data_IF_415248583446
#
_entry.id   IF_415248583446
#
_cell.length_a   1.000
_cell.length_b   1.000
_cell.length_c   1.000
_cell.angle_alpha   90.00
_cell.angle_beta   90.00
_cell.angle_gamma   90.00
#
_symmetry.space_group_name_H-M   'P 1'
#
loop_
_entity.id
_entity.type
_entity.pdbx_description
1 polymer ?
#
# COMPACT_ATOMS: atom_id res chain seq x y z
N UNK A 1 -40.73 -4.13 -25.06
CA UNK A 1 -39.97 -2.57 -24.13
C UNK A 1 -38.88 -3.72 -23.19
N UNK A 2 -38.22 -5.01 -23.66
CA UNK A 2 -37.65 -5.76 -22.45
C UNK A 2 -36.26 -5.63 -23.05
N UNK A 3 -36.08 -4.70 -24.36
CA UNK A 3 -34.66 -5.04 -24.90
C UNK A 3 -33.85 -3.80 -25.07
N UNK A 4 -34.78 -2.84 -24.64
CA UNK A 4 -34.04 -1.42 -24.40
C UNK A 4 -33.27 -0.78 -22.98
N UNK A 5 -33.58 -1.35 -22.15
CA UNK A 5 -32.94 -1.53 -20.41
C UNK A 5 -31.53 -2.22 -20.36
N UNK A 6 -31.40 -2.73 -21.37
CA UNK A 6 -29.80 -3.49 -21.46
C UNK A 6 -28.93 -2.88 -22.48
N UNK A 7 -29.46 -2.05 -23.19
CA UNK A 7 -28.60 -0.88 -23.89
C UNK A 7 -28.18 0.17 -22.69
N UNK A 8 -28.72 0.67 -22.58
CA UNK A 8 -28.64 1.78 -21.72
C UNK A 8 -28.01 1.59 -20.02
N UNK A 9 -27.96 0.67 -19.85
CA UNK A 9 -27.08 -0.11 -18.69
C UNK A 9 -25.60 -0.38 -19.01
N UNK A 10 -25.18 -0.33 -20.39
CA UNK A 10 -23.89 -0.89 -21.63
C UNK A 10 -23.27 0.59 -21.09
N UNK A 11 -24.58 1.59 -22.12
CA UNK A 11 -23.73 2.67 -22.33
C UNK A 11 -22.93 3.70 -21.17
N UNK A 12 -23.82 3.91 -20.35
CA UNK A 12 -23.40 4.49 -18.89
C UNK A 12 -22.66 3.81 -17.73
N UNK A 13 -22.20 2.72 -18.35
CA UNK A 13 -20.77 2.19 -17.73
C UNK A 13 -20.14 2.23 -18.94
N UNK A 14 -19.56 1.68 -19.90
CA UNK A 14 -19.35 2.14 -20.84
C UNK A 14 -17.82 3.54 -20.91
N UNK A 15 -19.68 4.84 -20.45
CA UNK A 15 -18.70 6.33 -20.89
C UNK A 15 -17.73 6.20 -19.23
N UNK A 16 -17.63 5.49 -18.31
CA UNK A 16 -16.82 5.97 -17.25
C UNK A 16 -15.35 4.80 -17.87
N UNK A 17 -15.55 3.74 -18.68
CA UNK A 17 -14.74 3.06 -18.67
C UNK A 17 -13.36 3.61 -19.82
N UNK A 18 -13.68 4.40 -20.60
CA UNK A 18 -12.99 5.33 -21.67
C UNK A 18 -11.42 5.98 -21.19
N UNK A 19 -11.56 5.96 -20.23
CA UNK A 19 -10.40 7.30 -19.43
C UNK A 19 -9.66 6.36 -18.73
N UNK A 20 -9.50 5.04 -18.47
CA UNK A 20 -8.61 4.35 -17.52
C UNK A 20 -7.40 4.01 -17.44
N UNK A 21 -6.60 4.19 -18.86
CA UNK A 21 -5.20 4.11 -18.53
C UNK A 21 -4.35 4.49 -17.74
N UNK A 22 -4.50 6.07 -17.71
CA UNK A 22 -3.79 6.59 -17.11
C UNK A 22 -4.12 7.05 -15.52
N UNK A 23 -5.81 6.29 -15.41
CA UNK A 23 -7.13 6.20 -14.32
C UNK A 23 -5.72 4.91 -13.71
N UNK A 24 -5.23 3.96 -14.23
CA UNK A 24 -4.84 2.40 -13.73
C UNK A 24 -3.34 2.84 -12.96
N UNK A 25 -2.69 3.79 -13.76
CA UNK A 25 -1.52 4.10 -12.68
C UNK A 25 -2.17 4.98 -11.45
N UNK A 26 -2.38 5.85 -11.92
CA UNK A 26 -2.82 6.99 -11.15
C UNK A 26 -3.30 6.18 -9.23
N UNK A 27 -4.12 5.30 -9.38
CA UNK A 27 -4.76 4.53 -8.32
C UNK A 27 -3.60 3.28 -7.88
N UNK A 28 -2.76 2.78 -9.14
CA UNK A 28 -1.65 2.09 -8.34
C UNK A 28 -0.93 2.71 -7.41
N UNK A 29 -0.15 4.13 -7.93
CA UNK A 29 0.83 5.00 -7.30
C UNK A 29 -0.45 5.40 -6.22
N UNK A 30 -1.08 6.03 -6.05
CA UNK A 30 -1.87 6.61 -5.33
C UNK A 30 -2.58 5.50 -4.02
N UNK A 31 -2.83 4.28 -4.43
CA UNK A 31 -3.24 3.64 -3.24
C UNK A 31 -1.21 3.02 -2.43
N UNK A 32 -0.53 2.62 -3.29
CA UNK A 32 0.95 2.38 -2.64
C UNK A 32 1.34 3.24 -1.96
N UNK A 33 1.28 4.68 -2.43
CA UNK A 33 1.91 5.73 -2.08
C UNK A 33 0.70 6.11 -0.87
N UNK A 34 1.09 5.97 0.32
CA UNK A 34 -0.13 5.90 1.52
C UNK A 34 0.84 6.56 2.44
N UNK A 35 -0.21 6.78 3.61
CA UNK A 35 0.59 7.73 4.86
C UNK A 35 1.54 6.51 5.69
N UNK A 36 1.70 5.51 5.11
CA UNK A 36 2.98 4.51 5.33
C UNK A 36 4.57 5.38 5.32
N UNK A 37 5.05 6.17 4.98
CA UNK A 37 6.06 6.72 4.67
C UNK A 37 6.56 7.83 5.73
N UNK A 38 4.78 7.97 6.68
CA UNK A 38 5.08 9.05 7.36
C UNK A 38 5.18 8.58 8.57
N UNK A 39 5.30 7.49 8.67
CA UNK A 39 5.17 6.05 10.18
C UNK A 39 6.40 5.69 10.03
N UNK A 40 6.43 4.44 9.21
CA UNK A 40 7.62 3.74 8.87
C UNK A 40 8.52 4.24 9.26
N UNK A 41 9.72 5.37 8.91
CA UNK A 41 10.88 6.02 8.86
C UNK A 41 11.60 5.66 10.77
N UNK A 42 10.48 6.37 11.27
CA UNK A 42 10.84 5.86 12.70
C UNK A 42 10.69 4.62 13.52
N UNK A 43 10.47 3.57 12.95
CA UNK A 43 10.23 2.49 13.50
C UNK A 43 11.44 1.17 12.26
N UNK A 44 11.73 2.15 11.21
CA UNK A 44 12.73 1.56 10.71
C UNK A 44 14.32 1.85 10.98
N UNK A 45 14.08 3.11 11.74
CA UNK A 45 15.67 3.42 12.42
C UNK A 45 15.38 3.05 13.24
N UNK A 46 14.86 2.78 14.15
CA UNK A 46 14.67 2.44 15.73
C UNK A 46 14.94 0.83 16.04
N UNK A 47 15.12 -0.01 14.86
CA UNK A 47 15.21 -1.53 14.80
C UNK A 47 16.56 -1.46 13.61
N UNK A 48 16.60 -0.53 13.04
CA UNK A 48 17.88 -0.92 12.19
C UNK A 48 19.54 -0.55 12.44
N UNK A 49 18.92 0.74 13.92
CA UNK A 49 20.38 1.30 14.71
C UNK A 49 21.24 2.15 13.62
N UNK A 50 21.14 1.97 12.45
CA UNK A 50 22.08 2.93 11.58
C UNK A 50 21.37 3.45 10.70
N UNK A 51 21.58 5.02 10.11
CA UNK A 51 20.84 5.57 8.73
C UNK A 51 21.08 4.38 7.58
N UNK A 52 22.04 4.27 7.55
CA UNK A 52 22.89 3.36 6.33
C UNK A 52 21.78 2.16 5.89
N UNK A 53 22.40 1.16 7.27
CA UNK A 53 21.08 -0.06 7.39
C UNK A 53 19.64 0.42 6.81
N UNK A 54 19.03 1.43 7.70
CA UNK A 54 17.64 1.97 7.42
C UNK A 54 17.77 2.15 5.78
N UNK A 55 18.26 2.40 4.73
CA UNK A 55 18.13 3.43 3.59
C UNK A 55 18.25 1.48 2.82
N UNK A 56 19.25 0.77 2.86
CA UNK A 56 19.19 -0.33 2.73
C UNK A 56 18.01 -1.10 2.65
N UNK A 57 17.21 -0.84 4.02
CA UNK A 57 15.99 -1.73 4.33
C UNK A 57 15.04 -1.32 3.30
N UNK A 58 15.28 0.26 3.14
CA UNK A 58 14.12 1.10 1.97
C UNK A 58 14.18 0.43 0.68
N UNK A 59 15.48 0.30 0.34
CA UNK A 59 15.59 -0.14 -1.08
C UNK A 59 15.62 -1.88 -1.52
N UNK A 60 15.83 -1.98 -0.41
CA UNK A 60 15.39 -4.17 -0.09
C UNK A 60 13.53 -4.63 -0.12
N UNK A 61 13.08 -3.01 0.76
CA UNK A 61 11.66 -3.81 0.67
C UNK A 61 11.35 -3.40 -0.60
N UNK A 62 11.62 -2.39 -1.42
CA UNK A 62 11.12 -2.12 -2.96
C UNK A 62 11.19 -3.03 -3.47
N UNK A 63 12.85 -4.31 -3.69
CA UNK A 63 12.54 -5.07 -4.69
C UNK A 63 11.87 -6.15 -4.19
N UNK A 64 11.73 -6.50 -2.71
CA UNK A 64 10.93 -7.22 -2.19
C UNK A 64 9.52 -6.82 -2.29
N UNK A 65 9.23 -6.13 -2.34
CA UNK A 65 7.21 -5.23 -3.09
C UNK A 65 7.42 -5.53 -4.78
N UNK A 66 8.69 -5.40 -5.56
CA UNK A 66 8.57 -5.64 -7.09
C UNK A 66 7.93 -7.30 -6.90
N UNK A 67 9.08 -7.95 -6.48
CA UNK A 67 9.17 -9.60 -7.03
C UNK A 67 7.80 -10.08 -6.30
N UNK A 68 7.04 -9.55 -5.69
CA UNK A 68 5.94 -9.85 -4.88
C UNK A 68 4.69 -9.80 -5.98
N UNK A 69 4.46 -8.36 -6.68
CA UNK A 69 3.40 -7.69 -7.08
C UNK A 69 3.52 -8.63 -8.28
N UNK A 70 4.90 -8.85 -9.22
CA UNK A 70 4.83 -9.51 -9.98
C UNK A 70 4.36 -10.62 -10.17
N UNK A 71 5.21 -12.20 -9.41
CA UNK A 71 4.14 -13.02 -9.26
C UNK A 71 2.38 -12.89 -9.03
N UNK A 72 1.85 -12.00 -8.43
CA UNK A 72 0.39 -11.32 -8.19
C UNK A 72 -0.19 -11.49 -9.29
N UNK A 73 0.71 -10.49 -10.34
CA UNK A 73 0.49 -10.11 -11.79
C UNK A 73 -0.11 -10.99 -12.50
N UNK A 74 0.90 -12.07 -12.42
CA UNK A 74 0.60 -13.60 -13.37
C UNK A 74 -0.55 -14.14 -13.09
N UNK A 75 -0.89 -13.99 -11.26
CA UNK A 75 -2.16 -14.45 -10.72
C UNK A 75 -3.35 -13.84 -11.47
N UNK A 76 -3.02 -12.55 -10.95
CA UNK A 76 -4.63 -11.70 -12.01
C UNK A 76 -5.14 -12.48 -13.08
N UNK A 77 -4.01 -12.02 -14.00
CA UNK A 77 -4.27 -12.06 -15.47
C UNK A 77 -4.61 -14.00 -15.56
N UNK A 78 -3.90 -14.41 -14.35
CA UNK A 78 -4.42 -16.33 -14.99
C UNK A 78 -6.03 -17.26 -14.79
N UNK A 79 -6.07 -16.20 -13.46
CA UNK A 79 -7.47 -16.22 -12.46
C UNK A 79 -8.24 -14.49 -12.12
N UNK A 80 -8.61 -14.25 -13.66
CA UNK A 80 -9.03 -12.46 -13.77
C UNK A 80 -10.81 -12.93 -12.69
N UNK A 81 -10.23 -13.63 -11.46
CA UNK A 81 -11.61 -13.40 -10.35
C UNK A 81 -11.46 -11.97 -9.58
N UNK A 82 -12.35 -11.25 -9.46
CA UNK A 82 -12.16 -10.32 -7.96
C UNK A 82 -12.33 -11.36 -6.86
N UNK A 83 -11.34 -10.15 -5.88
CA UNK A 83 -11.65 -10.64 -4.19
C UNK A 83 -10.05 -11.25 -4.02
N UNK A 84 -8.97 -10.36 -5.21
CA UNK A 84 -7.92 -10.53 -5.07
C UNK A 84 -6.98 -11.75 -4.60
N UNK A 85 -6.44 -11.98 -3.06
CA UNK A 85 -5.56 -13.53 -2.78
C UNK A 85 -6.61 -14.50 -2.12
N UNK A 86 -7.92 -13.82 -1.55
CA UNK A 86 -8.55 -15.24 -1.44
C UNK A 86 -9.22 -15.66 -2.61
N UNK A 87 -9.46 -15.38 -3.73
CA UNK A 87 -9.82 -15.92 -4.68
C UNK A 87 -8.64 -16.76 -5.80
N UNK A 88 -7.71 -16.25 -5.60
CA UNK A 88 -6.69 -16.90 -5.77
C UNK A 88 -6.29 -18.39 -5.30
N UNK A 89 -6.07 -18.05 -3.53
CA UNK A 89 -6.33 -19.27 -3.05
C UNK A 89 -7.53 -20.13 -2.83
N UNK A 90 -8.49 -20.14 -2.97
CA UNK A 90 -9.67 -20.34 -2.80
C UNK A 90 -9.68 -21.56 -4.16
N UNK A 91 -8.76 -20.86 -5.57
CA UNK A 91 -8.77 -22.03 -6.44
C UNK A 91 -7.85 -22.45 -6.33
N UNK A 92 -6.91 -22.51 -5.71
CA UNK A 92 -5.95 -23.37 -5.75
C UNK A 92 -5.91 -24.75 -4.74
N UNK A 93 -6.13 -23.83 -3.38
CA UNK A 93 -6.16 -24.93 -2.15
C UNK A 93 -7.71 -25.44 -1.55
N UNK A 94 -8.54 -24.44 -2.44
CA UNK A 94 -10.10 -24.83 -1.83
C UNK A 94 -10.53 -24.39 -1.06
N UNK A 95 -11.79 -24.55 -0.89
CA UNK A 95 -12.69 -23.58 0.21
C UNK A 95 -11.79 -22.92 1.57
N UNK A 96 -11.81 -24.27 2.60
CA UNK A 96 -11.10 -23.92 3.87
C UNK A 96 -10.00 -22.91 4.21
N UNK A 97 -8.70 -23.15 3.42
CA UNK A 97 -7.72 -22.42 3.02
C UNK A 97 -7.71 -20.81 2.40
N UNK A 98 -9.38 -20.58 1.55
CA UNK A 98 -9.70 -19.90 1.36
C UNK A 98 -10.93 -18.67 2.30
N UNK A 99 -11.33 -19.69 3.02
CA UNK A 99 -11.92 -19.38 4.40
C UNK A 99 -10.77 -18.54 4.96
N UNK A 100 -9.86 -19.12 5.93
CA UNK A 100 -8.72 -19.07 6.43
C UNK A 100 -8.01 -17.61 6.43
N UNK A 101 -7.94 -17.16 5.06
CA UNK A 101 -7.59 -15.73 4.65
C UNK A 101 -8.08 -14.87 4.47
N UNK A 102 -10.06 -15.05 3.83
CA UNK A 102 -10.92 -14.09 3.95
C UNK A 102 -11.35 -13.77 5.51
N UNK A 103 -11.31 -14.75 6.49
CA UNK A 103 -11.22 -13.99 8.09
C UNK A 103 -10.34 -13.52 8.32
N UNK A 104 -9.08 -14.14 8.04
CA UNK A 104 -7.65 -13.14 8.78
C UNK A 104 -7.84 -11.85 7.78
N UNK A 105 -8.14 -11.41 6.95
CA UNK A 105 -8.34 -10.19 6.16
C UNK A 105 -9.55 -9.95 6.85
N UNK A 106 -10.59 -9.58 6.81
CA UNK A 106 -11.57 -9.09 7.45
C UNK A 106 -11.74 -8.54 8.48
N UNK A 107 -11.28 -9.44 9.90
CA UNK A 107 -11.32 -9.48 11.31
C UNK A 107 -9.53 -8.85 11.99
N UNK A 108 -8.75 -9.29 11.01
CA UNK A 108 -7.39 -8.16 11.53
C UNK A 108 -6.85 -7.44 10.12
N UNK A 109 -6.52 -8.11 9.36
CA UNK A 109 -5.71 -6.97 8.83
C UNK A 109 -6.50 -6.29 8.19
N UNK A 110 -7.47 -5.89 7.47
CA UNK A 110 -8.40 -4.81 7.07
C UNK A 110 -8.62 -3.35 8.29
N UNK A 111 -9.14 -4.23 9.46
CA UNK A 111 -9.61 -3.29 10.56
C UNK A 111 -8.23 -2.87 11.47
N UNK A 112 -7.11 -3.68 11.39
CA UNK A 112 -5.60 -3.29 11.98
C UNK A 112 -5.05 -2.03 10.87
N UNK A 113 -5.04 -2.20 10.01
CA UNK A 113 -4.45 -1.17 8.75
C UNK A 113 -5.09 0.02 9.37
N UNK A 114 -6.85 -0.31 8.65
CA UNK A 114 -7.71 1.47 9.12
C UNK A 114 -7.07 1.91 10.45
N UNK A 115 -6.88 1.37 11.47
CA UNK A 115 -6.56 1.95 12.71
C UNK A 115 -5.46 2.39 12.66
N UNK A 116 -4.12 1.89 12.30
CA UNK A 116 -2.75 2.52 12.18
C UNK A 116 -3.06 3.92 11.56
N UNK A 117 -3.66 4.00 10.52
CA UNK A 117 -3.96 5.26 9.57
C UNK A 117 -5.09 6.21 10.04
N UNK A 118 -5.52 6.17 10.89
CA UNK A 118 -6.72 6.50 11.88
C UNK A 118 -6.16 7.16 13.10
N UNK A 119 -5.01 6.62 13.99
CA UNK A 119 -3.84 7.19 15.04
C UNK A 119 -3.10 7.98 14.20
N UNK A 120 -2.54 7.52 12.88
CA UNK A 120 -1.76 8.08 12.32
C UNK A 120 -2.31 10.28 12.16
N UNK A 121 -3.53 10.15 11.16
CA UNK A 121 -4.36 11.33 11.26
C UNK A 121 -4.21 12.39 12.54
N UNK A 122 -4.44 11.23 13.44
CA UNK A 122 -4.74 12.05 14.53
C UNK A 122 -3.57 12.60 15.58
N UNK A 123 -2.64 12.01 15.50
CA UNK A 123 -1.25 12.10 16.02
C UNK A 123 -0.91 13.23 14.90
N UNK A 124 -0.90 13.66 13.62
CA UNK A 124 -0.18 14.45 12.96
C UNK A 124 -0.73 15.90 13.00
N UNK A 125 -2.26 15.62 13.66
CA UNK A 125 -3.34 16.62 13.25
C UNK A 125 -3.10 17.43 14.80
N UNK A 126 -2.73 16.80 16.08
CA UNK A 126 -2.43 16.95 17.41
C UNK A 126 -1.39 17.22 17.24
N UNK A 127 -0.34 17.20 16.72
CA UNK A 127 1.42 17.41 16.94
C UNK A 127 1.09 18.67 16.66
N UNK A 128 1.09 19.91 16.07
CA UNK A 128 1.40 21.51 16.34
C UNK A 128 0.20 21.67 17.58
N UNK A 129 -0.63 21.45 18.07
CA UNK A 129 -1.31 21.66 19.04
C UNK A 129 -0.55 21.23 20.60
N UNK A 130 0.09 20.61 20.17
CA UNK A 130 0.75 20.03 21.50
C UNK A 130 2.40 19.90 21.30
N UNK A 131 3.12 20.95 21.08
CA UNK A 131 4.50 20.82 20.02
C UNK A 131 5.30 20.02 21.31
N UNK A 132 5.57 20.46 22.71
CA UNK A 132 6.42 20.15 23.33
C UNK A 132 5.82 18.56 24.12
N UNK A 133 4.83 17.87 23.99
CA UNK A 133 4.46 16.51 24.85
C UNK A 133 3.48 15.76 24.10
N UNK A 134 3.75 15.00 24.52
CA UNK A 134 2.65 14.00 23.72
C UNK A 134 1.33 13.90 24.02
N UNK A 135 0.57 13.95 22.89
CA UNK A 135 -0.94 14.32 22.97
C UNK A 135 -1.72 12.99 24.06
N UNK A 136 -2.67 13.58 24.17
CA UNK A 136 -3.25 13.02 25.29
C UNK A 136 -4.05 11.70 24.52
N UNK A 137 -3.74 10.29 25.35
CA UNK A 137 -4.52 9.43 24.86
C UNK A 137 -5.87 9.26 24.37
N UNK A 138 -6.57 9.62 25.03
CA UNK A 138 -8.07 9.75 24.73
C UNK A 138 -8.33 10.73 23.71
N UNK A 139 -7.67 11.69 23.23
CA UNK A 139 -7.52 12.94 22.41
C UNK A 139 -7.32 12.10 20.85
N UNK A 140 -5.90 11.48 21.13
CA UNK A 140 -6.19 11.12 19.56
C UNK A 140 -7.12 9.66 19.41
N UNK A 141 -7.60 8.75 19.99
CA UNK A 141 -8.29 8.31 20.41
C UNK A 141 -9.92 8.55 19.55
N UNK A 142 -10.60 9.74 19.98
CA UNK A 142 -11.56 10.02 19.95
C UNK A 142 -11.38 11.13 18.67
N UNK A 143 -10.47 11.41 18.41
CA UNK A 143 -10.06 12.28 16.73
C UNK A 143 -10.63 11.27 15.80
N UNK A 144 -9.17 9.87 15.62
CA UNK A 144 -9.31 8.78 15.26
C UNK A 144 -10.79 8.23 14.97
N UNK A 145 -11.66 7.99 15.89
CA UNK A 145 -12.43 7.25 15.96
C UNK A 145 -13.35 8.08 15.10
N UNK A 146 -13.83 10.01 15.19
CA UNK A 146 -14.44 10.83 14.13
C UNK A 146 -14.39 10.75 13.02
N UNK A 147 -12.73 10.63 12.68
CA UNK A 147 -12.28 10.24 11.44
C UNK A 147 -12.97 9.38 10.49
N UNK A 148 -12.99 7.95 11.68
CA UNK A 148 -13.36 6.62 10.57
C UNK A 148 -14.48 6.98 10.19
N UNK A 149 -15.32 7.37 11.21
CA UNK A 149 -16.89 8.02 11.35
C UNK A 149 -17.41 8.22 10.32
N UNK A 150 -16.73 9.32 9.92
CA UNK A 150 -17.26 10.23 9.10
C UNK A 150 -16.68 9.71 7.66
N UNK A 151 -16.00 9.39 7.01
CA UNK A 151 -15.45 8.51 6.07
C UNK A 151 -16.00 7.47 6.09
N UNK A 152 -16.87 6.31 7.37
CA UNK A 152 -17.60 5.58 6.68
C UNK A 152 -18.74 6.12 6.01
N UNK A 153 -19.32 7.35 6.66
CA UNK A 153 -20.71 7.90 6.55
C UNK A 153 -20.18 8.08 5.12
N UNK A 154 -19.59 8.92 4.77
CA UNK A 154 -19.36 9.55 3.37
C UNK A 154 -19.17 8.16 1.90
N UNK A 155 -18.79 6.88 2.44
CA UNK A 155 -18.36 5.93 1.72
C UNK A 155 -19.84 5.13 1.77
N UNK A 156 -20.99 4.94 2.59
CA UNK A 156 -22.08 4.54 2.61
C UNK A 156 -23.18 5.68 1.87
N UNK A 157 -22.99 6.79 1.93
CA UNK A 157 -23.60 7.80 0.99
C UNK A 157 -23.29 7.86 -0.53
N UNK A 158 -22.41 8.05 -1.11
CA UNK A 158 -22.02 8.11 -2.37
C UNK A 158 -20.68 7.76 -2.86
N UNK A 159 -20.60 6.64 -3.94
CA UNK A 159 -19.11 6.10 -4.20
C UNK A 159 -18.73 7.10 -4.50
N UNK A 160 -19.53 8.03 -5.44
CA UNK A 160 -19.10 8.80 -6.51
C UNK A 160 -18.00 10.34 -5.88
N UNK A 161 -18.66 10.75 -4.53
CA UNK A 161 -18.19 11.45 -3.59
C UNK A 161 -16.78 10.84 -3.22
N UNK A 162 -16.80 9.42 -2.73
CA UNK A 162 -15.61 9.21 -2.21
C UNK A 162 -14.64 8.87 -2.78
N UNK A 163 -14.88 9.07 -4.70
CA UNK A 163 -13.95 8.76 -5.44
C UNK A 163 -13.27 10.27 -5.89
N UNK A 164 -13.93 11.17 -6.16
CA UNK A 164 -13.47 12.17 -6.21
C UNK A 164 -12.77 13.09 -5.21
N UNK A 165 -13.19 12.52 -3.61
CA UNK A 165 -12.50 13.01 -2.72
C UNK A 165 -10.85 12.43 -2.64
N UNK A 166 -10.92 11.17 -2.88
CA UNK A 166 -9.88 10.00 -3.39
C UNK A 166 -8.63 11.13 -4.71
N UNK A 167 -9.07 11.27 -5.74
CA UNK A 167 -8.29 11.84 -6.57
C UNK A 167 -7.49 13.57 -6.07
N UNK A 168 -8.46 13.87 -5.40
CA UNK A 168 -7.77 15.41 -4.60
C UNK A 168 -7.04 15.51 -3.69
N UNK A 169 -7.18 14.45 -2.78
CA UNK A 169 -6.22 13.64 -1.86
C UNK A 169 -4.60 12.83 -2.48
N UNK A 170 -5.30 12.42 -3.38
CA UNK A 170 -3.88 11.88 -4.54
C UNK A 170 -3.02 12.96 -4.54
N UNK A 171 -3.48 13.73 -5.13
CA UNK A 171 -2.89 14.90 -5.65
C UNK A 171 -1.98 15.83 -4.21
N UNK A 172 -2.49 15.78 -3.59
CA UNK A 172 -2.40 16.85 -2.32
C UNK A 172 -0.88 15.96 -1.74
N UNK A 173 -1.14 14.78 -1.28
CA UNK A 173 -0.11 13.96 -0.89
C UNK A 173 1.37 13.80 -1.90
N UNK A 174 1.55 13.75 -3.20
CA UNK A 174 2.06 13.82 -3.81
C UNK A 174 2.73 14.99 -4.08
N UNK A 175 2.09 15.89 -4.05
CA UNK A 175 2.76 17.58 -3.79
C UNK A 175 3.52 17.92 -2.68
N UNK A 176 2.90 17.40 -1.29
CA UNK A 176 3.51 17.20 -0.43
C UNK A 176 5.18 16.64 0.06
N UNK A 177 5.15 14.94 -0.82
CA UNK A 177 6.33 14.48 -0.48
C UNK A 177 7.42 15.12 -1.90
N UNK A 178 6.77 15.75 -3.04
CA UNK A 178 7.51 16.41 -3.89
C UNK A 178 8.21 17.51 -3.07
N UNK A 179 7.82 18.46 -2.05
CA UNK A 179 8.22 19.28 -1.72
C UNK A 179 8.85 18.82 -0.10
N UNK A 180 8.78 18.16 0.32
CA UNK A 180 10.32 16.82 1.17
C UNK A 180 11.33 16.97 0.55
N UNK A 181 11.14 16.39 -1.08
CA UNK A 181 12.26 15.70 -1.37
C UNK A 181 12.72 17.29 -2.09
N UNK A 182 12.43 18.34 -2.50
CA UNK A 182 13.10 19.41 -3.18
C UNK A 182 13.89 19.87 -2.34
N UNK A 183 12.93 20.20 -0.88
CA UNK A 183 13.77 20.66 0.05
C UNK A 183 15.05 19.93 0.64
N UNK A 184 14.54 18.87 0.69
CA UNK A 184 15.92 17.90 1.36
C UNK A 184 16.94 17.91 -0.01
N UNK A 185 16.78 17.88 -1.04
CA UNK A 185 18.12 18.29 -2.39
C UNK A 185 18.35 19.34 -1.64
N UNK A 186 17.82 20.31 -1.69
CA UNK A 186 18.82 21.69 -1.67
C UNK A 186 19.31 22.15 -0.19
N UNK A 187 19.00 20.94 0.89
CA UNK A 187 19.75 21.08 1.84
C UNK A 187 21.38 20.48 1.40
N UNK A 188 21.36 19.48 0.84
CA UNK A 188 22.46 18.68 0.41
C UNK A 188 23.18 19.40 -0.34
N UNK A 189 22.28 20.08 -0.95
CA UNK A 189 23.36 21.37 -1.91
C UNK A 189 23.73 22.66 -1.35
N UNK A 190 23.56 22.59 0.00
CA UNK A 190 24.06 23.71 1.03
C UNK A 190 25.32 22.74 1.51
N UNK A 191 25.79 21.71 1.66
CA UNK A 191 26.72 20.78 2.47
C UNK A 191 26.37 20.11 3.62
N UNK A 192 25.06 20.55 3.97
CA UNK A 192 24.14 19.40 4.86
C UNK A 192 24.22 17.92 4.38
N UNK A 193 25.30 17.55 4.44
CA UNK A 193 25.07 15.61 4.02
C UNK A 193 25.85 14.52 5.14
N UNK A 194 26.49 15.72 6.26
CA UNK A 194 27.14 14.84 7.25
C UNK A 194 26.90 13.41 7.54
N UNK A 195 25.60 13.51 8.13
CA UNK A 195 24.91 12.43 8.97
C UNK A 195 24.36 11.14 7.55
N UNK A 196 24.60 11.78 6.36
CA UNK A 196 24.60 10.93 5.10
C UNK A 196 25.93 9.83 4.53
N UNK A 197 27.36 11.22 5.08
CA UNK A 197 28.63 10.40 4.72
C UNK A 197 28.78 9.01 5.05
N UNK A 198 29.46 8.19 4.71
CA UNK A 198 29.65 6.37 4.77
C UNK A 198 29.66 5.85 6.12
N UNK A 199 31.16 7.00 6.86
CA UNK A 199 31.32 6.88 8.14
C UNK A 199 30.59 7.32 9.01
N UNK A 200 29.88 8.23 9.24
CA UNK A 200 28.04 8.33 9.98
C UNK A 200 27.29 7.54 9.48
N UNK A 201 27.20 7.09 8.64
CA UNK A 201 26.02 6.67 8.35
C UNK A 201 25.49 4.96 8.78
N UNK A 202 26.77 4.64 8.62
CA UNK A 202 27.43 3.18 8.96
C UNK A 202 27.40 2.85 10.44
N UNK A 203 27.37 4.07 11.13
CA UNK A 203 27.87 3.95 12.77
C UNK A 203 26.08 3.61 13.10
N UNK A 204 26.87 2.46 14.13
CA UNK A 204 25.62 1.39 14.83
C UNK A 204 25.59 2.61 16.11
N UNK A 205 24.40 3.14 16.72
CA UNK A 205 24.50 2.95 17.96
C UNK A 205 24.28 2.16 19.15
N UNK A 206 23.46 0.76 18.12
CA UNK A 206 23.67 -0.95 18.38
C UNK A 206 23.86 -1.81 17.47
N UNK A 207 24.67 -2.75 17.87
CA UNK A 207 24.16 -3.62 16.44
C UNK A 207 22.97 -4.62 16.86
N UNK A 208 22.17 -4.30 15.63
CA UNK A 208 21.07 -4.82 15.70
C UNK A 208 21.02 -6.72 15.64
N UNK A 209 20.14 -6.99 15.90
CA UNK A 209 19.84 -8.70 15.71
C UNK A 209 19.27 -8.83 15.09
N UNK A 210 19.57 -10.09 14.32
CA UNK A 210 18.66 -10.57 13.42
C UNK A 210 17.15 -10.47 12.94
N UNK A 211 16.54 -10.63 14.73
CA UNK A 211 15.23 -10.27 14.53
C UNK A 211 14.71 -8.87 14.26
N UNK A 212 15.65 -7.87 14.99
CA UNK A 212 15.80 -6.45 14.85
C UNK A 212 15.32 -6.00 13.52
N UNK A 213 16.48 -6.64 12.81
CA UNK A 213 16.37 -6.37 11.18
C UNK A 213 15.27 -6.92 10.42
N UNK A 214 14.48 -8.13 10.96
CA UNK A 214 13.27 -8.75 10.27
C UNK A 214 12.28 -7.57 10.73
N UNK A 215 11.83 -7.24 12.10
CA UNK A 215 11.07 -5.67 12.65
C UNK A 215 11.25 -4.84 11.68
N UNK A 216 12.43 -3.83 11.29
CA UNK A 216 12.85 -3.42 10.04
C UNK A 216 11.72 -4.01 8.52
N UNK A 217 12.46 -4.63 8.44
CA UNK A 217 11.54 -5.15 6.66
C UNK A 217 10.13 -5.24 6.99
N UNK A 218 9.26 -5.59 8.64
CA UNK A 218 8.09 -5.74 8.67
C UNK A 218 7.49 -4.22 8.61
N UNK A 219 8.17 -3.24 9.60
CA UNK A 219 8.27 -2.01 9.02
C UNK A 219 7.70 -1.21 7.62
N UNK A 220 9.36 -1.00 6.90
CA UNK A 220 9.21 -1.12 5.82
C UNK A 220 7.90 -1.47 4.69
N UNK A 221 7.44 -2.89 4.86
CA UNK A 221 6.53 -3.65 3.76
C UNK A 221 5.01 -2.87 4.36
N UNK A 222 4.91 -2.44 5.29
CA UNK A 222 3.70 -1.63 5.79
C UNK A 222 3.88 -0.12 4.80
N UNK A 223 4.85 0.53 4.69
CA UNK A 223 4.56 1.43 3.67
C UNK A 223 4.63 1.02 2.07
N UNK A 224 5.47 0.37 2.13
CA UNK A 224 4.71 -0.67 0.62
C UNK A 224 3.90 -1.05 0.30
N UNK A 225 2.35 -1.39 1.33
CA UNK A 225 1.41 -2.21 1.43
C UNK A 225 0.31 -1.46 0.43
N UNK A 226 -0.19 -2.06 -0.46
CA UNK A 226 -0.89 -1.48 -1.16
C UNK A 226 -0.58 -1.66 -2.99
N UNK A 227 0.07 -2.63 -2.95
CA UNK A 227 0.35 -3.18 -4.19
C UNK A 227 -0.14 -4.04 -4.91
N UNK A 228 -0.76 -4.83 -3.81
CA UNK A 228 -2.11 -5.86 -4.29
C UNK A 228 -3.17 -5.23 -4.49
N UNK A 229 -3.76 -3.99 -4.39
CA UNK A 229 -4.70 -3.90 -4.63
C UNK A 229 -5.27 -3.73 -6.13
N UNK A 230 -4.68 -3.78 -7.31
CA UNK A 230 -5.27 -3.99 -8.28
C UNK A 230 -5.78 -5.09 -8.68
N UNK A 231 -5.24 -6.39 -8.27
CA UNK A 231 -5.58 -7.41 -7.97
C UNK A 231 -7.29 -7.75 -7.74
N UNK A 232 -7.50 -6.84 -6.21
CA UNK A 232 -8.79 -6.98 -6.04
C UNK A 232 -10.03 -6.50 -6.62
N UNK A 233 -9.46 -5.63 -8.02
CA UNK A 233 -10.28 -5.15 -9.29
C UNK A 233 -10.22 -4.99 -10.22
N UNK A 234 -9.42 -6.38 -10.51
CA UNK A 234 -8.81 -6.88 -11.64
C UNK A 234 -9.72 -6.92 -12.79
N UNK A 235 -11.35 -7.20 -12.26
CA UNK A 235 -12.50 -7.19 -13.22
C UNK A 235 -13.12 -6.29 -13.79
N UNK A 236 -12.37 -4.85 -13.42
CA UNK A 236 -12.73 -3.26 -13.41
C UNK A 236 -11.62 -2.82 -14.74
N UNK A 237 -10.47 -3.44 -14.69
CA UNK A 237 -9.57 -3.23 -15.53
C UNK A 237 -9.42 -3.49 -16.81
N UNK A 238 -9.38 -2.35 -17.71
CA UNK A 238 -9.78 -2.61 -18.65
C UNK A 238 -7.81 -3.19 -19.35
N UNK A 239 -8.02 -4.26 -20.21
CA UNK A 239 -7.03 -4.94 -21.02
C UNK A 239 -5.90 -5.31 -19.73
N UNK A 240 -6.48 -6.32 -18.93
CA UNK A 240 -5.84 -6.70 -17.92
C UNK A 240 -4.39 -7.22 -18.02
N UNK A 241 -4.61 -7.72 -19.03
CA UNK A 241 -3.28 -8.69 -19.46
C UNK A 241 -2.02 -7.77 -19.93
N UNK A 242 -2.25 -6.33 -20.29
CA UNK A 242 -1.47 -5.13 -20.77
C UNK A 242 -1.33 -4.02 -19.38
N UNK A 243 -2.06 -3.70 -19.24
CA UNK A 243 -2.31 -2.63 -17.97
C UNK A 243 -1.72 -3.22 -16.86
N UNK A 244 -2.02 -4.26 -16.17
CA UNK A 244 -1.61 -4.75 -15.09
C UNK A 244 -0.05 -4.73 -14.84
N UNK A 245 0.64 -5.42 -15.12
CA UNK A 245 2.08 -5.41 -15.34
C UNK A 245 2.96 -4.55 -15.98
N UNK A 246 2.23 -3.36 -17.25
CA UNK A 246 2.66 -2.35 -17.01
C UNK A 246 2.55 -0.98 -15.50
N UNK A 247 1.62 -1.16 -15.32
CA UNK A 247 1.26 -0.20 -14.13
C UNK A 247 2.09 -1.04 -12.47
N UNK A 248 2.59 -1.88 -12.46
CA UNK A 248 3.24 -2.60 -11.19
C UNK A 248 4.66 -2.07 -11.79
N UNK A 249 5.10 -2.31 -13.21
CA UNK A 249 7.09 -1.88 -13.50
C UNK A 249 7.30 -0.49 -13.51
N UNK A 250 6.04 0.62 -13.26
CA UNK A 250 6.31 1.67 -13.05
C UNK A 250 5.99 2.54 -11.94
N UNK A 251 5.11 1.70 -11.17
CA UNK A 251 4.35 2.38 -10.08
C UNK A 251 5.61 1.96 -8.79
N UNK A 252 5.83 0.56 -8.10
CA UNK A 252 6.87 0.12 -7.60
C UNK A 252 8.43 0.64 -7.67
N UNK A 253 9.04 0.50 -8.94
CA UNK A 253 10.37 1.78 -8.81
C UNK A 253 10.03 2.79 -8.43
N UNK A 254 9.14 3.60 -9.20
CA UNK A 254 8.88 4.79 -8.92
C UNK A 254 8.55 5.37 -7.20
N UNK A 255 8.08 4.75 -6.58
CA UNK A 255 7.04 4.80 -4.99
C UNK A 255 8.41 4.12 -4.40
N UNK A 256 9.81 3.24 -4.58
CA UNK A 256 10.91 3.17 -3.87
C UNK A 256 11.85 3.99 -3.82
N UNK A 257 11.95 4.71 -5.17
CA UNK A 257 12.74 6.11 -5.32
C UNK A 257 12.14 7.12 -4.72
N UNK A 258 11.00 7.28 -4.36
CA UNK A 258 10.26 8.30 -3.84
C UNK A 258 10.68 8.72 -2.02
N UNK A 259 10.76 7.42 -2.36
CA UNK A 259 10.26 6.42 -0.27
C UNK A 259 11.95 6.63 0.10
N UNK A 260 12.52 6.07 -0.78
CA UNK A 260 14.41 6.48 -0.56
C UNK A 260 14.66 7.53 -0.57
N UNK A 261 14.57 8.81 -1.70
CA UNK A 261 14.73 9.97 -1.21
C UNK A 261 13.78 11.06 -0.56
N UNK A 262 12.53 10.49 0.01
CA UNK A 262 12.61 11.08 1.46
C UNK A 262 12.95 10.84 2.46
N UNK A 263 13.02 9.44 3.03
CA UNK A 263 14.14 9.08 3.82
C UNK A 263 15.48 10.08 3.69
N UNK A 264 16.26 10.23 2.83
CA UNK A 264 17.31 10.72 2.81
C UNK A 264 16.89 12.33 2.57
N UNK A 265 16.23 12.87 2.47
CA UNK A 265 15.42 13.96 3.08
C UNK A 265 15.41 14.40 4.43
N UNK A 266 14.62 13.26 5.40
CA UNK A 266 14.86 13.45 6.61
C UNK A 266 15.80 13.54 7.41
N UNK A 267 16.96 12.76 7.02
CA UNK A 267 18.89 12.88 7.16
C UNK A 267 19.62 13.53 6.73
N UNK A 268 18.72 14.45 6.14
CA UNK A 268 19.78 15.57 6.04
C UNK A 268 18.87 16.96 6.50
N UNK A 269 17.86 16.99 7.33
CA UNK A 269 17.18 17.80 8.30
C UNK A 269 17.27 17.73 9.67
N UNK A 270 17.41 16.20 10.19
CA UNK A 270 17.09 15.92 11.58
C UNK A 270 18.26 14.73 11.31
N UNK A 271 18.47 14.50 12.91
CA UNK A 271 19.87 13.60 13.53
C UNK A 271 18.64 12.25 13.86
N UNK A 272 19.25 11.32 13.97
CA UNK A 272 18.84 10.14 14.33
C UNK A 272 18.01 10.40 15.37
N UNK A 273 18.41 10.52 16.37
CA UNK A 273 18.09 10.63 17.59
C UNK A 273 17.02 11.90 17.50
N UNK A 274 16.47 12.40 16.86
CA UNK A 274 15.50 13.41 17.02
C UNK A 274 14.63 12.45 15.94
N UNK A 275 14.64 12.14 15.09
CA UNK A 275 13.60 11.05 14.54
C UNK A 275 13.15 10.76 15.05
N UNK A 276 13.54 9.72 16.29
CA UNK A 276 13.25 8.69 17.29
C UNK A 276 12.80 9.39 17.87
N UNK A 277 12.33 10.57 18.57
CA UNK A 277 11.76 10.90 19.48
C UNK A 277 10.88 12.12 18.89
N UNK A 278 10.56 12.32 18.04
CA UNK A 278 9.79 12.92 17.30
C UNK A 278 8.62 11.81 16.80
N UNK A 279 7.02 12.41 17.04
CA UNK A 279 6.11 11.49 16.88
C UNK A 279 5.22 11.68 15.77
N UNK A 280 5.77 12.93 15.17
CA UNK A 280 5.45 13.38 13.58
C UNK A 280 6.92 14.08 12.66
N UNK A 281 7.48 12.80 12.02
CA UNK A 281 8.54 13.42 11.74
C UNK A 281 8.24 14.17 10.45
N UNK A 282 7.09 13.92 9.66
CA UNK A 282 6.85 15.12 8.73
C UNK A 282 6.41 16.65 9.17
N UNK A 283 6.25 17.02 10.13
CA UNK A 283 5.97 18.16 10.68
C UNK A 283 7.16 18.60 11.46
N UNK A 284 7.78 17.70 12.31
CA UNK A 284 9.10 18.42 12.36
C UNK A 284 10.24 18.35 11.87
N UNK A 285 9.93 18.12 10.71
CA UNK A 285 10.59 18.37 9.37
C UNK A 285 10.40 19.49 8.48
N UNK A 286 8.97 20.05 8.68
CA UNK A 286 8.49 21.41 8.42
C UNK A 286 8.95 22.18 9.26
N UNK A 287 8.94 22.04 10.85
CA UNK A 287 8.97 22.69 11.36
C UNK A 287 10.69 23.49 11.40
N UNK A 288 11.44 22.55 11.25
CA UNK A 288 13.07 23.11 10.60
C UNK A 288 13.09 23.76 9.55
N UNK A 289 12.85 23.51 8.76
CA UNK A 289 13.13 23.85 6.93
C UNK A 289 12.15 24.84 6.45
N UNK A 290 10.89 25.01 6.64
CA UNK A 290 9.82 25.33 6.37
C UNK A 290 9.46 27.32 7.18
N UNK A 291 9.65 27.07 8.04
CA UNK A 291 9.59 28.06 9.31
C UNK A 291 7.62 28.32 9.27
N UNK A 292 7.60 29.56 8.53
CA UNK A 292 5.96 29.58 8.81
C UNK A 292 5.09 28.95 7.93
N UNK A 293 5.92 28.24 6.92
CA UNK A 293 5.09 27.00 5.78
C UNK A 293 4.87 25.90 6.41
N UNK A 294 5.32 25.48 7.60
CA UNK A 294 5.47 24.22 8.46
C UNK A 294 3.91 23.68 8.69
N UNK A 295 3.21 24.66 9.03
CA UNK A 295 1.66 24.49 9.00
C UNK A 295 1.06 23.25 7.35
N UNK A 296 1.81 23.51 6.64
CA UNK A 296 1.60 22.85 5.31
C UNK A 296 1.64 21.24 5.48
N UNK A 297 2.78 21.08 6.23
CA UNK A 297 2.96 19.79 6.52
C UNK A 297 1.69 18.50 7.46
N UNK A 298 1.34 18.73 8.48
CA UNK A 298 0.14 18.45 8.98
C UNK A 298 -1.10 18.28 7.98
N UNK A 299 -1.10 19.11 7.60
CA UNK A 299 -2.37 19.60 6.89
C UNK A 299 -2.38 18.27 5.40
N UNK A 300 -0.95 18.47 4.61
CA UNK A 300 -0.64 17.83 3.84
C UNK A 300 -0.81 16.09 4.15
N UNK A 301 -0.41 15.74 5.40
CA UNK A 301 -0.25 13.85 5.68
C UNK A 301 -1.61 13.80 6.07
N UNK A 302 -2.52 14.39 6.90
CA UNK A 302 -3.44 14.55 7.00
C UNK A 302 -4.32 13.73 5.99
N UNK A 303 -4.16 15.17 4.85
CA UNK A 303 -5.28 14.47 3.54
C UNK A 303 -4.83 13.56 3.01
N UNK A 304 -3.56 12.48 3.08
CA UNK A 304 -2.88 11.18 2.62
C UNK A 304 -3.80 10.42 3.71
N UNK A 305 -3.66 10.37 4.60
CA UNK A 305 -4.28 9.89 6.33
C UNK A 305 -5.64 9.61 5.50
N UNK A 306 -6.68 10.42 5.58
CA UNK A 306 -7.62 10.38 5.08
C UNK A 306 -8.20 9.75 3.51
N UNK A 307 -7.24 9.61 2.64
CA UNK A 307 -7.25 8.70 0.68
C UNK A 307 -6.96 7.47 1.65
N UNK A 308 -5.72 7.51 2.58
CA UNK A 308 -5.64 5.99 2.39
C UNK A 308 -6.42 5.16 3.22
N UNK A 309 -7.51 6.15 4.22
CA UNK A 309 -8.53 5.37 5.20
C UNK A 309 -9.80 5.08 3.92
N UNK A 310 -10.35 6.07 3.10
CA UNK A 310 -11.04 6.33 1.80
C UNK A 310 -11.00 4.85 1.40
N UNK A 311 -9.41 4.67 0.49
CA UNK A 311 -9.11 3.32 -0.31
C UNK A 311 -9.31 2.22 0.17
N UNK A 312 -8.88 2.06 1.94
CA UNK A 312 -9.02 0.75 2.58
C UNK A 312 -10.29 0.21 2.47
N UNK A 313 -11.78 1.21 2.59
CA UNK A 313 -12.85 0.95 2.98
C UNK A 313 -13.13 0.47 1.71
N UNK A 314 -12.78 1.04 0.79
CA UNK A 314 -13.59 0.51 -0.95
C UNK A 314 -13.08 -0.15 -1.22
N UNK A 315 -12.19 -1.45 -0.64
CA UNK A 315 -11.39 -2.49 -0.90
C UNK A 315 -12.18 -3.65 0.26
N UNK A 316 -12.11 -3.56 1.39
CA UNK A 316 -12.39 -4.25 2.29
C UNK A 316 -14.30 -4.41 2.15
N UNK A 317 -14.89 -3.22 1.68
CA UNK A 317 -16.11 -4.00 1.23
C UNK A 317 -16.16 -5.10 -0.42
N UNK A 318 -15.53 -5.12 -0.85
CA UNK A 318 -14.98 -5.97 -2.01
C UNK A 318 -14.67 -7.14 -1.77
N UNK A 319 -13.94 -7.48 -0.76
CA UNK A 319 -13.57 -8.57 -0.07
C UNK A 319 -14.54 -9.03 0.28
N UNK A 320 -15.56 -8.37 1.25
CA UNK A 320 -16.36 -9.40 2.03
C UNK A 320 -17.56 -9.51 1.10
N UNK A 321 -18.39 -8.94 -0.28
CA UNK A 321 -18.90 -9.26 -1.09
C UNK A 321 -18.57 -10.75 -1.90
N UNK A 322 -17.06 -10.45 -2.08
CA UNK A 322 -17.00 -11.43 -2.60
C UNK A 322 -16.67 -13.02 -1.75
N UNK A 323 -16.70 -12.77 -1.11
CA UNK A 323 -16.31 -13.41 0.55
C UNK A 323 -18.00 -14.60 0.44
N UNK A 324 -18.84 -13.29 0.82
CA UNK A 324 -20.29 -13.90 0.98
C UNK A 324 -21.12 -13.99 -0.29
N UNK A 325 -20.67 -13.89 -1.34
CA UNK A 325 -21.01 -14.44 -2.74
C UNK A 325 -20.94 -15.99 -3.14
N UNK A 326 -19.00 -16.53 -2.31
CA UNK A 326 -19.42 -17.67 -2.40
C UNK A 326 -19.72 -18.62 -1.04
N UNK A 327 -20.62 -18.00 -0.22
CA UNK A 327 -21.21 -18.54 0.83
C UNK A 327 -20.29 -18.98 2.41
N UNK A 328 -18.74 -18.21 2.22
CA UNK A 328 -17.83 -18.33 3.55
C UNK A 328 -18.60 -17.38 4.21
N UNK A 329 -19.20 -16.05 4.07
CA UNK A 329 -19.70 -14.80 4.75
C UNK A 329 -21.08 -14.77 5.04
N UNK A 330 -21.45 -14.66 5.79
CA UNK A 330 -23.12 -14.59 5.82
C UNK A 330 -23.85 -13.17 4.71
N UNK A 331 -24.53 -13.96 4.36
CA UNK A 331 -25.19 -12.95 3.09
C UNK A 331 -25.79 -11.65 3.57
N UNK A 332 -25.66 -11.00 4.41
CA UNK A 332 -26.08 -9.54 5.17
C UNK A 332 -24.79 -8.84 4.63
N UNK A 333 -23.54 -9.51 4.52
CA UNK A 333 -22.33 -8.64 3.66
C UNK A 333 -22.36 -7.88 2.71
N UNK A 334 -23.50 -9.11 1.55
CA UNK A 334 -23.16 -8.86 -0.05
C UNK A 334 -24.34 -7.75 -0.25
N UNK A 335 -25.01 -7.54 0.95
CA UNK A 335 -26.27 -6.91 0.34
C UNK A 335 -25.27 -5.21 0.09
N UNK A 336 -26.48 -4.55 -0.71
CA UNK A 336 -26.31 -3.20 -1.96
C UNK A 336 -27.55 -2.53 -1.43
N UNK A 337 -27.40 -1.36 -1.19
CA UNK A 337 -28.35 -0.39 -0.20
C UNK A 337 -28.68 0.11 -2.24
N UNK A 338 -30.23 0.02 -2.34
CA UNK A 338 -30.67 0.37 -3.62
C UNK A 338 -30.56 1.69 -4.47
N UNK A 339 -30.17 2.25 -3.66
CA UNK A 339 -30.55 3.85 -4.29
C UNK A 339 -29.26 4.32 -4.60
N UNK A 340 -28.29 3.66 -3.44
CA UNK A 340 -26.88 4.41 -3.43
C UNK A 340 -25.56 3.56 -4.30
N UNK A 341 -26.31 2.04 -4.39
CA UNK A 341 -25.34 1.31 -4.84
C UNK A 341 -23.83 0.72 -3.58
N UNK A 342 -24.10 1.24 -2.52
CA UNK A 342 -23.15 0.71 -1.45
C UNK A 342 -23.36 0.27 -0.67
N UNK A 343 -22.33 -0.65 -0.60
CA UNK A 343 -22.57 -1.91 0.45
C UNK A 343 -22.24 -1.47 2.09
N UNK A 344 -23.44 -0.91 2.62
CA UNK A 344 -23.59 -0.53 3.86
C UNK A 344 -22.71 -1.75 4.84
N UNK A 345 -23.85 -2.89 5.11
CA UNK A 345 -23.49 -3.43 5.99
C UNK A 345 -21.76 -4.16 6.02
N UNK A 346 -21.25 -4.17 5.12
CA UNK A 346 -19.90 -4.79 4.71
C UNK A 346 -18.87 -3.63 5.95
N UNK A 347 -19.34 -2.00 5.18
CA UNK A 347 -18.55 -1.04 5.88
C UNK A 347 -18.98 -0.70 7.24
N UNK A 348 -20.01 -1.00 7.75
CA UNK A 348 -19.98 -1.19 9.30
C UNK A 348 -19.56 -2.45 10.12
N UNK A 349 -19.54 -3.34 9.54
CA UNK A 349 -18.77 -4.27 10.18
C UNK A 349 -17.44 -3.92 10.15
N UNK A 350 -16.63 -3.82 8.67
CA UNK A 350 -14.98 -3.18 9.29
C UNK A 350 -15.27 -2.08 9.97
N UNK A 351 -15.99 -0.81 10.01
CA UNK A 351 -15.49 -0.08 10.87
C UNK A 351 -15.96 -0.02 12.21
N UNK A 352 -16.71 -1.49 13.14
CA UNK A 352 -16.77 -1.95 14.21
C UNK A 352 -15.48 -2.31 14.34
N UNK A 353 -14.89 -3.40 14.08
CA UNK A 353 -13.72 -4.12 14.20
C UNK A 353 -13.01 -3.11 14.28
N UNK A 354 -12.43 -2.23 12.96
CA UNK A 354 -11.70 -0.90 13.28
C UNK A 354 -11.50 -0.47 15.05
N UNK A 355 -13.04 0.02 15.21
CA UNK A 355 -13.22 1.02 16.60
C UNK A 355 -12.49 0.16 17.76
N UNK A 356 -12.93 -1.23 17.19
CA UNK A 356 -12.54 -2.06 18.60
C UNK A 356 -10.56 -2.26 18.78
N UNK A 357 -10.17 -2.42 17.44
CA UNK A 357 -8.76 -2.14 17.45
C UNK A 357 -8.00 -1.29 17.83
N UNK A 358 -8.98 -0.13 18.08
CA UNK A 358 -8.48 1.17 18.22
C UNK A 358 -7.93 1.28 19.50
N UNK A 359 -9.22 0.64 20.22
CA UNK A 359 -9.67 0.80 21.97
C UNK A 359 -8.03 0.01 22.04
N UNK A 360 -7.77 -0.86 21.31
CA UNK A 360 -6.84 -1.92 22.23
C UNK A 360 -5.50 -1.46 22.07
N UNK A 361 -5.05 -1.78 20.63
CA UNK A 361 -4.09 -1.70 20.26
C UNK A 361 -2.69 -0.11 20.78
N UNK A 362 -1.54 -0.14 20.12
CA UNK A 362 -0.75 0.74 20.08
C UNK A 362 -0.35 1.22 18.46
N UNK A 363 0.47 2.05 18.12
CA UNK A 363 0.70 2.20 16.44
C UNK A 363 1.30 1.35 15.91
N UNK A 364 2.52 1.31 16.59
CA UNK A 364 4.00 0.41 16.60
C UNK A 364 3.99 -0.94 16.30
N UNK A 365 2.69 -1.63 17.64
CA UNK A 365 2.63 -3.14 17.76
C UNK A 365 1.78 -3.44 16.69
N UNK A 366 0.58 -2.68 16.51
CA UNK A 366 -0.08 -2.92 15.32
C UNK A 366 0.55 -3.04 14.19
N UNK A 367 1.86 -2.32 13.79
CA UNK A 367 1.81 -2.60 12.29
C UNK A 367 2.66 -3.94 12.47
N UNK A 368 3.29 -4.11 13.50
CA UNK A 368 4.13 -5.49 13.20
C UNK A 368 3.26 -6.48 13.03
N UNK A 369 2.28 -6.86 14.31
CA UNK A 369 0.78 -7.56 13.90
C UNK A 369 0.54 -8.00 12.68
N UNK A 370 0.23 -6.92 12.02
CA UNK A 370 -0.51 -6.65 10.92
C UNK A 370 0.53 -7.33 9.48
N UNK A 371 1.50 -6.58 9.57
CA UNK A 371 2.75 -7.00 8.39
C UNK A 371 2.64 -8.24 8.84
N UNK A 372 2.86 -8.64 10.01
CA UNK A 372 3.32 -10.34 9.99
C UNK A 372 2.38 -11.35 9.38
N UNK A 373 0.85 -10.91 9.65
CA UNK A 373 0.14 -11.57 8.68
C UNK A 373 -0.33 -11.79 7.33
N UNK A 374 0.29 -10.17 6.85
CA UNK A 374 0.14 -9.70 5.55
C UNK A 374 1.37 -10.87 4.75
N UNK A 375 2.62 -11.11 5.54
CA UNK A 375 3.58 -11.50 4.93
C UNK A 375 3.20 -13.07 4.92
N UNK A 376 2.44 -13.95 5.95
CA UNK A 376 1.84 -15.16 5.99
C UNK A 376 1.04 -15.05 4.66
N UNK A 377 -0.09 -14.37 4.46
CA UNK A 377 -0.86 -14.24 3.47
C UNK A 377 -0.21 -14.12 2.09
N UNK A 378 0.80 -13.33 2.06
CA UNK A 378 1.43 -13.23 0.69
C UNK A 378 2.44 -14.84 0.45
N UNK A 379 2.56 -15.32 1.48
CA UNK A 379 4.00 -16.46 1.31
C UNK A 379 3.12 -17.47 0.60
N UNK A 380 1.46 -17.47 1.81
CA UNK A 380 0.30 -18.79 1.22
C UNK A 380 0.18 -18.37 -0.30
N UNK A 381 -0.11 -17.20 -1.04
CA UNK A 381 -0.74 -17.18 -2.48
C UNK A 381 0.69 -17.40 -3.23
N UNK A 382 2.30 -16.90 -2.91
CA UNK A 382 2.96 -16.85 -3.72
C UNK A 382 3.01 -19.07 -3.77
N UNK A 383 3.00 -19.67 -2.54
CA UNK A 383 3.27 -20.98 -2.45
C UNK A 383 2.38 -21.32 -3.61
N UNK A 384 1.13 -21.06 -3.64
CA UNK A 384 0.00 -21.38 -3.99
C UNK A 384 0.28 -21.24 -5.77
N UNK A 385 1.12 -19.79 -6.07
CA UNK A 385 1.31 -19.71 -7.25
C UNK A 385 2.21 -21.16 -8.02
N UNK A 386 3.36 -21.52 -7.28
CA UNK A 386 4.40 -22.11 -7.54
C UNK A 386 3.58 -23.80 -7.18
N UNK A 387 2.62 -24.10 -6.89
CA UNK A 387 1.90 -25.18 -6.81
C UNK A 387 0.90 -25.66 -7.98
N UNK A 388 0.44 -23.86 -8.35
CA UNK A 388 -0.58 -24.34 -9.24
C UNK A 388 0.47 -24.51 -10.67
N UNK A 389 1.27 -23.97 -10.91
CA UNK A 389 2.44 -24.14 -12.14
C UNK A 389 2.84 -25.64 -11.90
N UNK A 390 3.07 -26.78 -11.13
CA UNK A 390 3.19 -27.85 -10.87
C UNK A 390 1.93 -28.62 -11.50
N UNK A 391 1.26 -28.40 -10.84
CA UNK A 391 -0.19 -29.19 -10.82
C UNK A 391 -1.01 -29.01 -12.56
N UNK A 392 -0.73 -27.55 -12.85
CA UNK A 392 -1.64 -27.17 -13.90
C UNK A 392 -0.51 -26.75 -14.82
N UNK A 393 0.47 -27.62 -15.93
CA UNK A 393 1.58 -26.92 -16.12
C UNK A 393 1.02 -26.19 -17.94
N UNK A 394 0.05 -27.03 -18.36
CA UNK A 394 -0.55 -26.67 -19.71
C UNK A 394 -1.64 -25.48 -20.14
N UNK A 395 -1.84 -24.85 -18.57
CA UNK A 395 -3.10 -23.77 -18.54
C UNK A 395 -2.38 -22.12 -19.31
N UNK A 396 -3.16 -21.61 -20.05
CA UNK A 396 -2.71 -20.56 -20.75
C UNK A 396 -2.30 -19.42 -19.85
N UNK A 397 -0.94 -19.02 -19.76
CA UNK A 397 -0.65 -17.64 -18.56
C UNK A 397 -0.36 -16.85 -19.78
N UNK A 398 -0.95 -15.79 -19.79
CA UNK A 398 -0.72 -14.39 -20.41
C UNK A 398 0.41 -13.78 -19.98
N UNK A 399 0.86 -13.99 -19.04
CA UNK A 399 2.03 -13.54 -18.40
C UNK A 399 3.15 -14.75 -17.70
N UNK A 400 4.10 -14.88 -18.01
CA UNK A 400 5.06 -16.00 -17.14
C UNK A 400 6.35 -15.28 -16.66
N UNK A 401 6.23 -14.99 -14.99
CA UNK A 401 7.66 -14.73 -14.59
C UNK A 401 8.35 -15.83 -14.57
N UNK A 402 9.67 -15.23 -14.49
CA UNK A 402 10.89 -16.12 -14.31
C UNK A 402 10.74 -17.28 -13.18
N UNK A 403 10.88 -18.64 -13.30
CA UNK A 403 11.19 -19.49 -11.72
C UNK A 403 12.89 -19.09 -11.61
N UNK A 404 13.04 -18.89 -10.48
CA UNK A 404 14.41 -19.13 -9.83
C UNK A 404 15.11 -20.31 -10.31
N UNK A 405 14.70 -21.34 -10.55
CA UNK A 405 14.76 -22.53 -11.29
C UNK A 405 15.86 -22.25 -13.14
N UNK A 406 14.82 -21.54 -13.34
CA UNK A 406 15.72 -21.32 -15.22
C UNK A 406 16.98 -20.28 -14.27
N UNK A 407 17.37 -19.54 -13.29
CA UNK A 407 18.23 -19.20 -12.71
C UNK A 407 19.45 -19.54 -11.91
N UNK A 408 19.10 -20.97 -11.85
CA UNK A 408 20.39 -21.38 -11.09
C UNK A 408 20.84 -22.28 -12.20
N UNK A 409 20.07 -22.59 -13.67
CA UNK A 409 20.86 -23.03 -14.61
C UNK A 409 21.71 -22.02 -16.04
N UNK A 410 21.86 -20.65 -15.25
CA UNK A 410 22.63 -20.05 -16.25
C UNK A 410 23.56 -19.29 -15.09
N UNK A 411 24.74 -19.23 -15.94
CA UNK A 411 25.86 -19.02 -14.41
C UNK A 411 26.19 -17.49 -14.05
N UNK A 412 26.79 -17.18 -13.12
CA UNK A 412 27.00 -16.05 -12.84
C UNK A 412 27.11 -14.77 -13.83
N UNK A 413 28.04 -15.16 -14.82
CA UNK A 413 28.12 -13.97 -15.69
C UNK A 413 26.85 -13.19 -16.58
N UNK A 414 26.08 -14.30 -16.67
CA UNK A 414 24.48 -13.42 -16.71
C UNK A 414 23.66 -13.14 -16.00
N UNK A 415 23.70 -12.34 -14.87
CA UNK A 415 23.29 -12.25 -13.58
C UNK A 415 23.07 -10.27 -13.56
N UNK A 416 23.67 -9.60 -14.58
CA UNK A 416 23.60 -8.45 -14.48
C UNK A 416 23.14 -7.87 -15.93
N UNK A 417 23.44 -8.38 -16.76
CA UNK A 417 22.31 -8.15 -17.95
C UNK A 417 20.77 -8.66 -17.82
N UNK A 418 20.43 -9.95 -17.19
CA UNK A 418 19.02 -10.22 -17.27
C UNK A 418 18.39 -9.54 -16.00
N UNK A 419 18.50 -8.57 -15.23
CA UNK A 419 17.34 -7.42 -15.11
C UNK A 419 17.25 -6.43 -15.47
N UNK A 420 18.46 -6.32 -16.80
CA UNK A 420 18.25 -5.45 -18.21
C UNK A 420 17.42 -5.73 -18.57
N UNK A 421 17.34 -6.80 -19.36
CA UNK A 421 16.75 -7.51 -20.44
C UNK A 421 15.29 -7.79 -20.01
N UNK A 422 14.34 -7.67 -18.19
CA UNK A 422 13.36 -7.74 -18.05
C UNK A 422 13.17 -6.06 -18.27
N UNK A 423 14.14 -5.14 -18.86
CA UNK A 423 13.78 -3.19 -18.61
C UNK A 423 13.64 -3.87 -20.88
N UNK A 424 14.67 -4.90 -21.20
CA UNK A 424 14.38 -4.78 -22.44
C UNK A 424 13.83 -5.38 -23.61
N UNK A 425 12.95 -6.68 -22.53
CA UNK A 425 12.40 -7.49 -22.87
C UNK A 425 10.44 -7.28 -23.11
N UNK A 426 10.45 -6.01 -22.45
CA UNK A 426 9.04 -4.94 -22.31
C UNK A 426 9.21 -4.42 -23.42
N UNK A 427 10.09 -4.10 -24.42
CA UNK A 427 10.15 -3.24 -25.77
C UNK A 427 9.90 -4.43 -26.51
N UNK A 428 10.69 -5.51 -26.79
CA UNK A 428 10.77 -6.06 -27.63
C UNK A 428 9.25 -7.01 -28.38
N UNK A 429 8.96 -7.18 -27.36
CA UNK A 429 7.09 -7.61 -27.44
C UNK A 429 6.33 -6.56 -27.71
N UNK A 430 6.65 -5.50 -27.56
CA UNK A 430 5.86 -4.65 -28.63
C UNK A 430 5.94 -4.45 -29.45
N UNK A 431 7.20 -4.45 -30.35
CA UNK A 431 7.51 -4.35 -31.91
C UNK A 431 7.10 -5.42 -32.51
N UNK A 432 6.99 -7.10 -32.32
CA UNK A 432 6.42 -7.83 -32.74
C UNK A 432 5.02 -7.97 -32.75
N UNK A 433 4.45 -7.21 -32.53
CA UNK A 433 3.17 -7.16 -32.64
C UNK A 433 2.49 -5.87 -33.62
N UNK A 434 3.09 -5.25 -34.44
CA UNK A 434 2.84 -4.36 -35.29
C UNK A 434 3.32 -4.69 -36.66
N UNK A 435 3.47 -6.17 -36.91
CA UNK A 435 3.03 -6.55 -38.08
C UNK A 435 2.01 -7.89 -38.34
#
# INVERSE_FOLDING_TARGET
MYNSHIIFSNISILLVLCVYSSNTFSLSTGNIIGSGIFISPKGVLEHSGSVGLALIVWVLGGCIAALGSLCYAELGVTIPKSGGDYSYVTEIFGGLVGFLLLWSAVLIMYPTTLAVIALTFSNYVLQPVFPDCVPPYMATRLLSTVCLLFLTWVNCSSVRLATRIQDVFTVGKLAALGLIIVVGLVQICKGNYEGLTPHVAFEFSRTPSVGQVALAFLQASFAFSGWNFLNYVTEEVVEPRRNLPRAIYISIPLVTFVYTLTNIAYFSAMSPEELLSSNAVAVTFGEKLLGMFSVIMPISVALSTFGGINGYLFTSSRLCFSGAREGHLPSLLAMIHFKNCTPIPALLCCCTATIVILCIGETHNLINYVSFINYLSYGVTIAGLLYYRWKKPKLYRPIKVLLLRSWFNHGPSDIFPLTLQLFLYSRMSVCASLH
#
